data_IF_484464763791
#
_entry.id   IF_484464763791
#
_cell.length_a   1.000
_cell.length_b   1.000
_cell.length_c   1.000
_cell.angle_alpha   90.00
_cell.angle_beta   90.00
_cell.angle_gamma   90.00
#
_symmetry.space_group_name_H-M   'P 1'
#
loop_
_entity.id
_entity.type
_entity.pdbx_description
1 polymer ?
#
# COMPACT_ATOMS: atom_id res chain seq x y z
N UNK A 1 22.60 13.13 -44.25
CA UNK A 1 23.31 13.27 -43.08
C UNK A 1 22.18 13.66 -41.68
N UNK A 2 21.86 14.46 -42.13
CA UNK A 2 20.86 15.30 -40.64
C UNK A 2 19.45 14.96 -40.63
N UNK A 3 18.89 13.77 -41.40
CA UNK A 3 18.00 13.37 -41.33
C UNK A 3 17.98 11.71 -40.89
N UNK A 4 19.12 11.32 -40.96
CA UNK A 4 19.16 9.72 -40.27
C UNK A 4 19.85 9.82 -38.99
N UNK A 5 20.19 10.95 -38.53
CA UNK A 5 20.75 11.18 -37.29
C UNK A 5 19.33 11.40 -36.29
N UNK A 6 18.60 12.44 -36.99
CA UNK A 6 17.20 12.53 -36.08
C UNK A 6 16.85 11.32 -36.01
N UNK A 7 16.67 10.32 -36.98
CA UNK A 7 15.63 9.10 -37.17
C UNK A 7 16.44 8.29 -35.73
N UNK A 8 17.94 8.13 -36.18
CA UNK A 8 18.47 7.49 -34.62
C UNK A 8 17.99 7.79 -33.73
N UNK A 9 18.15 9.67 -33.20
CA UNK A 9 17.79 10.03 -31.96
C UNK A 9 16.10 9.95 -31.58
N UNK A 10 15.13 9.75 -32.50
CA UNK A 10 13.82 9.45 -32.71
C UNK A 10 13.99 7.79 -32.00
N UNK A 11 14.69 6.93 -32.79
CA UNK A 11 14.79 5.45 -32.22
C UNK A 11 15.10 5.18 -30.79
N UNK A 12 16.24 6.26 -30.56
CA UNK A 12 16.81 6.07 -28.80
C UNK A 12 15.96 6.62 -28.13
N UNK A 13 15.21 7.01 -27.99
CA UNK A 13 13.94 7.84 -27.23
C UNK A 13 12.64 6.45 -26.83
N UNK A 14 12.52 6.10 -28.16
CA UNK A 14 11.88 4.87 -27.78
C UNK A 14 12.04 4.06 -26.75
N UNK A 15 13.32 3.75 -26.61
CA UNK A 15 14.15 3.02 -25.55
C UNK A 15 13.92 3.51 -24.17
N UNK A 16 13.03 4.09 -23.46
CA UNK A 16 12.54 4.47 -22.10
C UNK A 16 11.23 3.32 -22.08
N UNK A 17 12.47 2.02 -21.15
CA UNK A 17 11.38 0.93 -21.10
C UNK A 17 10.30 1.75 -19.99
N UNK A 18 8.88 1.76 -20.53
CA UNK A 18 8.01 1.62 -19.55
C UNK A 18 7.86 0.09 -19.17
N UNK A 19 8.16 0.10 -17.92
CA UNK A 19 8.05 -1.27 -17.50
C UNK A 19 7.26 -1.01 -16.86
N UNK A 20 5.96 -1.93 -17.24
CA UNK A 20 4.28 -1.87 -16.90
C UNK A 20 4.81 -2.36 -15.43
N UNK A 21 4.72 -1.94 -14.23
CA UNK A 21 4.16 -2.48 -13.00
C UNK A 21 3.05 -3.29 -13.40
N UNK A 22 3.81 -4.46 -12.42
CA UNK A 22 2.88 -5.97 -12.11
C UNK A 22 1.77 -5.00 -11.63
N UNK A 23 0.24 -5.78 -12.19
CA UNK A 23 -1.13 -5.35 -11.86
C UNK A 23 -1.77 -5.91 -10.12
N UNK A 24 -0.98 -7.55 -10.57
CA UNK A 24 -1.14 -7.93 -9.26
C UNK A 24 0.14 -8.30 -8.32
N UNK A 25 0.22 -9.08 -7.44
CA UNK A 25 1.24 -9.27 -6.71
C UNK A 25 1.77 -10.55 -7.28
N UNK A 26 3.40 -10.35 -7.28
CA UNK A 26 4.06 -11.33 -7.92
C UNK A 26 4.10 -12.86 -6.80
N UNK A 27 4.31 -14.30 -7.15
CA UNK A 27 4.48 -14.88 -6.15
C UNK A 27 5.93 -14.85 -5.33
N UNK A 28 5.54 -15.45 -3.82
CA UNK A 28 6.55 -15.31 -3.42
C UNK A 28 7.49 -16.89 -3.56
N UNK A 29 8.89 -15.85 -3.47
CA UNK A 29 9.59 -17.32 -3.41
C UNK A 29 9.52 -18.21 -2.23
N UNK A 30 9.72 -20.02 -2.39
CA UNK A 30 9.32 -21.04 -2.01
C UNK A 30 10.24 -21.21 -0.43
N UNK A 31 11.38 -20.68 -1.03
CA UNK A 31 12.44 -20.56 0.10
C UNK A 31 12.62 -18.99 1.34
N UNK A 32 11.07 -18.31 0.89
CA UNK A 32 11.02 -17.12 2.08
C UNK A 32 10.60 -17.54 3.16
N UNK A 33 11.47 -17.16 3.85
CA UNK A 33 11.44 -17.62 5.64
C UNK A 33 11.06 -16.18 6.65
N UNK A 34 11.02 -15.05 5.80
CA UNK A 34 11.17 -13.71 6.49
C UNK A 34 10.92 -12.41 5.48
N UNK A 35 9.49 -11.27 5.54
CA UNK A 35 9.67 -10.80 4.86
C UNK A 35 9.35 -9.28 5.82
N UNK A 36 10.09 -8.47 5.32
CA UNK A 36 10.11 -6.71 6.01
C UNK A 36 9.13 -6.08 4.66
N UNK A 37 8.31 -5.33 5.28
CA UNK A 37 7.82 -4.48 4.69
C UNK A 37 7.35 -3.16 5.04
N UNK A 38 7.43 -1.56 4.32
CA UNK A 38 7.20 -0.60 4.93
C UNK A 38 6.75 0.12 3.58
N UNK A 39 6.01 1.26 4.29
CA UNK A 39 5.04 2.06 3.45
C UNK A 39 4.71 3.21 3.83
N UNK A 40 4.85 4.17 2.86
CA UNK A 40 4.09 5.43 3.46
C UNK A 40 2.54 5.39 4.15
N UNK A 41 1.78 6.24 4.58
CA UNK A 41 0.49 6.40 5.07
C UNK A 41 -0.12 6.61 3.64
N UNK A 42 -1.55 6.17 3.74
CA UNK A 42 -2.57 6.33 2.63
C UNK A 42 -2.82 8.13 2.46
N UNK A 43 -3.67 8.12 1.48
CA UNK A 43 -3.65 9.52 1.16
C UNK A 43 -4.65 10.43 2.66
N UNK A 44 -4.65 11.55 2.54
CA UNK A 44 -4.55 12.40 3.57
C UNK A 44 -4.75 13.75 2.79
N UNK A 45 -5.56 14.29 4.04
CA UNK A 45 -6.00 15.94 3.78
C UNK A 45 -4.26 16.52 4.38
N UNK A 46 -4.45 17.85 3.03
CA UNK A 46 -2.65 18.40 3.37
C UNK A 46 -2.82 19.03 5.11
N UNK A 47 -1.40 19.94 5.24
CA UNK A 47 -1.19 20.24 6.36
C UNK A 47 -0.94 21.78 6.25
N UNK A 48 -0.36 22.23 5.57
CA UNK A 48 -0.59 23.80 4.94
C UNK A 48 -1.75 24.09 4.01
N UNK A 49 -2.14 24.94 4.31
CA UNK A 49 -2.69 25.99 3.71
C UNK A 49 -2.40 27.21 3.06
N UNK A 50 -2.82 27.31 1.71
CA UNK A 50 -2.55 28.82 1.23
C UNK A 50 -3.66 29.71 1.69
N UNK A 51 -3.53 30.85 1.84
CA UNK A 51 -4.67 31.92 2.24
C UNK A 51 -5.22 32.31 1.59
N UNK A 52 -4.25 32.77 0.14
CA UNK A 52 -5.11 33.03 -1.02
C UNK A 52 -6.47 32.28 -1.48
N UNK A 53 -6.17 31.06 -1.03
CA UNK A 53 -7.48 30.20 -1.74
C UNK A 53 -8.00 29.41 -0.23
N UNK A 54 -8.81 29.74 0.74
CA UNK A 54 -9.18 29.26 1.50
C UNK A 54 -9.92 27.68 1.29
N UNK A 55 -9.73 26.46 1.74
CA UNK A 55 -10.53 25.31 1.22
C UNK A 55 -10.58 24.89 2.76
N UNK A 56 -12.08 24.34 2.65
CA UNK A 56 -12.45 23.31 3.64
C UNK A 56 -11.84 21.94 3.12
N UNK A 57 -11.31 21.46 4.17
CA UNK A 57 -11.03 19.91 3.94
C UNK A 57 -11.94 18.85 4.41
N UNK A 58 -12.37 17.70 4.21
CA UNK A 58 -13.23 16.57 4.69
C UNK A 58 -13.58 16.58 6.02
N UNK A 59 -14.71 16.24 6.77
CA UNK A 59 -14.89 16.38 8.17
C UNK A 59 -13.67 15.31 9.20
N UNK A 60 -13.37 14.08 8.71
CA UNK A 60 -12.27 14.32 9.26
C UNK A 60 -11.05 15.24 9.49
N UNK A 61 -10.46 16.29 8.97
CA UNK A 61 -10.11 17.26 9.42
C UNK A 61 -8.75 17.83 8.97
N UNK A 62 -7.66 18.56 9.34
CA UNK A 62 -6.41 18.62 8.68
C UNK A 62 -5.23 17.42 8.99
N UNK A 63 -4.66 16.93 7.76
CA UNK A 63 -3.43 16.08 7.53
C UNK A 63 -4.21 14.75 8.11
N UNK A 64 -5.99 14.57 8.28
CA UNK A 64 -5.90 13.14 8.58
C UNK A 64 -6.17 12.14 7.30
N UNK A 65 -5.75 10.93 7.94
CA UNK A 65 -6.15 10.13 7.11
C UNK A 65 -7.76 9.95 6.44
N UNK A 66 -8.07 10.64 4.75
CA UNK A 66 -9.41 10.03 3.87
C UNK A 66 -9.96 8.67 4.05
N UNK A 67 -10.87 9.13 3.54
CA UNK A 67 -11.78 7.75 3.26
C UNK A 67 -11.15 6.87 2.24
N UNK A 68 -10.72 7.70 0.99
CA UNK A 68 -9.72 7.24 0.00
C UNK A 68 -8.51 6.66 0.93
N UNK A 69 -7.54 7.07 1.61
CA UNK A 69 -6.11 6.50 2.31
C UNK A 69 -6.83 5.30 2.90
N UNK A 70 -7.84 4.84 3.77
CA UNK A 70 -8.48 4.14 4.33
C UNK A 70 -8.37 2.88 2.96
N UNK A 71 -9.25 2.90 1.78
CA UNK A 71 -9.27 1.79 0.69
C UNK A 71 -7.63 1.82 0.25
N UNK A 72 -7.07 2.54 0.64
CA UNK A 72 -5.76 2.06 -0.27
C UNK A 72 -4.82 1.18 1.01
N UNK A 73 -4.97 1.90 2.03
CA UNK A 73 -4.52 0.88 3.53
C UNK A 73 -4.88 -0.70 3.70
N UNK A 74 -6.40 -0.83 3.21
CA UNK A 74 -7.02 -2.48 3.03
C UNK A 74 -6.47 -2.39 1.84
N UNK A 75 -6.22 -1.68 0.81
CA UNK A 75 -6.17 -2.67 -0.90
C UNK A 75 -4.33 -3.46 -0.78
N UNK A 76 -4.06 -2.61 -0.36
CA UNK A 76 -2.24 -2.71 0.37
C UNK A 76 -2.36 -4.11 0.86
N UNK A 77 -3.18 -4.32 2.22
CA UNK A 77 -3.60 -5.15 2.76
C UNK A 77 -3.79 -6.61 2.05
N UNK A 78 -4.74 -6.23 1.32
CA UNK A 78 -5.03 -7.58 0.46
C UNK A 78 -3.87 -7.91 -0.51
N UNK A 79 -3.20 -6.96 -0.93
CA UNK A 79 -2.15 -7.64 -1.82
C UNK A 79 -0.81 -8.23 -1.21
N UNK A 80 -0.67 -7.36 0.07
CA UNK A 80 0.41 -7.99 0.89
C UNK A 80 -0.43 -9.52 1.09
N UNK A 81 -1.63 -9.83 1.98
CA UNK A 81 -2.20 -11.19 2.25
C UNK A 81 -1.91 -11.98 0.56
N UNK A 82 -1.88 -11.87 -0.31
CA UNK A 82 -1.73 -12.61 -1.82
C UNK A 82 -0.65 -12.71 -1.67
N UNK A 83 0.59 -12.06 -1.51
CA UNK A 83 2.00 -12.03 -2.01
C UNK A 83 2.74 -12.97 -0.29
N UNK A 84 2.41 -12.96 0.68
CA UNK A 84 3.10 -14.10 2.04
C UNK A 84 2.03 -15.01 1.71
N UNK A 85 0.71 -14.97 1.57
CA UNK A 85 0.68 -16.51 1.41
C UNK A 85 0.17 -17.18 2.87
N UNK A 86 1.03 -18.57 2.75
CA UNK A 86 1.05 -18.93 3.96
C UNK A 86 2.33 -18.99 5.08
N UNK A 87 3.14 -18.43 4.42
CA UNK A 87 3.94 -17.91 5.00
C UNK A 87 3.65 -16.87 6.83
N UNK A 88 2.43 -16.66 6.95
CA UNK A 88 1.75 -16.27 7.68
C UNK A 88 0.85 -16.76 8.20
N UNK A 89 -0.36 -17.04 9.21
CA UNK A 89 -1.64 -17.47 9.43
C UNK A 89 -2.52 -16.25 9.00
N UNK A 90 -3.54 -16.85 8.85
CA UNK A 90 -4.85 -15.86 8.12
C UNK A 90 -5.15 -15.14 9.38
N UNK A 91 -5.67 -15.87 10.35
CA UNK A 91 -5.78 -15.19 11.92
C UNK A 91 -4.30 -14.58 12.35
N UNK A 92 -4.38 -13.41 13.02
CA UNK A 92 -3.35 -12.96 13.35
C UNK A 92 -2.31 -13.70 14.58
N UNK A 93 -1.44 -14.10 14.43
CA UNK A 93 -0.74 -14.83 15.26
C UNK A 93 0.14 -13.92 16.35
N UNK A 94 0.29 -13.49 17.26
CA UNK A 94 1.36 -13.11 17.83
C UNK A 94 3.41 -13.55 17.47
N UNK A 95 2.98 -14.58 17.18
CA UNK A 95 4.40 -15.35 17.04
C UNK A 95 4.94 -15.37 15.55
N UNK A 96 4.27 -15.03 14.89
CA UNK A 96 4.53 -14.87 13.55
C UNK A 96 4.74 -13.57 12.38
N UNK A 97 4.09 -12.30 13.33
CA UNK A 97 3.96 -10.77 12.74
C UNK A 97 3.72 -10.03 13.80
N UNK A 98 5.10 -8.62 13.09
CA UNK A 98 4.94 -7.96 13.86
C UNK A 98 4.63 -6.35 13.10
N UNK A 99 3.94 -5.55 13.72
CA UNK A 99 3.43 -4.33 13.36
C UNK A 99 3.48 -2.95 14.08
N UNK A 100 4.14 -2.14 13.47
CA UNK A 100 5.12 -0.91 13.82
C UNK A 100 4.46 0.10 12.79
N UNK A 101 4.37 1.94 13.45
CA UNK A 101 3.76 2.99 12.91
C UNK A 101 4.20 3.96 13.95
N UNK A 102 4.99 4.82 13.00
CA UNK A 102 4.89 6.63 13.73
C UNK A 102 3.84 6.93 13.94
N UNK A 103 3.80 7.59 15.15
CA UNK A 103 2.93 8.00 16.00
C UNK A 103 1.86 9.37 15.38
N UNK A 104 1.85 9.53 13.80
CA UNK A 104 0.60 10.46 13.62
C UNK A 104 -0.57 9.35 12.94
N UNK A 105 -1.80 9.94 13.31
CA UNK A 105 -3.16 9.43 13.48
C UNK A 105 -2.88 8.40 11.74
N UNK A 106 -3.06 8.89 10.97
CA UNK A 106 -2.80 8.59 9.70
C UNK A 106 -2.04 7.51 9.59
N UNK A 107 -1.09 7.28 9.87
CA UNK A 107 -0.14 6.04 9.68
C UNK A 107 -0.46 5.04 10.73
N UNK A 108 -1.36 5.18 11.96
CA UNK A 108 -2.16 4.36 12.48
C UNK A 108 -2.77 3.75 11.97
N UNK A 109 -3.33 4.45 11.57
CA UNK A 109 -4.73 4.20 11.04
C UNK A 109 -4.97 3.19 9.42
N UNK A 110 -3.79 3.88 8.69
CA UNK A 110 -3.40 3.22 7.71
C UNK A 110 -2.46 2.06 8.07
N UNK A 111 -2.00 1.60 9.20
CA UNK A 111 -1.53 0.04 9.39
C UNK A 111 -3.06 -0.57 10.39
N UNK A 112 -3.93 0.03 10.49
CA UNK A 112 -5.10 -0.86 11.13
C UNK A 112 -6.09 -1.18 9.93
N UNK A 113 -6.03 -0.38 9.03
CA UNK A 113 -6.97 -1.03 7.44
C UNK A 113 -5.57 -1.86 6.99
N UNK A 114 -4.55 -1.84 6.54
CA UNK A 114 -3.75 -2.86 6.10
C UNK A 114 -4.12 -4.04 6.75
N UNK A 115 -3.84 -4.08 8.12
CA UNK A 115 -3.79 -5.25 8.91
C UNK A 115 -5.48 -5.50 8.59
N UNK A 116 -6.24 -5.55 8.59
CA UNK A 116 -7.49 -5.50 8.46
C UNK A 116 -7.71 -6.45 7.23
N UNK A 117 -7.12 -6.02 6.22
CA UNK A 117 -6.87 -6.64 4.79
C UNK A 117 -5.60 -7.70 4.70
N UNK A 118 -4.46 -8.02 5.25
CA UNK A 118 -3.83 -9.09 5.74
C UNK A 118 -4.82 -9.73 6.57
N UNK A 119 -5.21 -9.20 8.11
CA UNK A 119 -5.97 -10.86 8.64
C UNK A 119 -7.45 -10.11 9.00
N UNK A 120 -8.14 -10.95 7.27
CA UNK A 120 -9.77 -10.53 7.95
C UNK A 120 -10.12 -11.63 8.39
N UNK A 121 -11.55 -10.94 9.67
CA UNK A 121 -11.92 -11.88 10.29
C UNK A 121 -12.68 -13.21 9.92
N UNK A 122 -12.07 -14.05 9.75
CA UNK A 122 -13.12 -15.52 9.72
C UNK A 122 -13.65 -15.51 10.65
N UNK A 123 -14.95 -16.44 9.83
CA UNK A 123 -16.31 -16.59 11.18
C UNK A 123 -15.78 -17.43 12.01
N UNK A 124 -15.87 -16.32 12.97
CA UNK A 124 -14.88 -16.85 14.48
C UNK A 124 -15.41 -18.51 15.02
N UNK A 125 -14.55 -19.51 15.20
CA UNK A 125 -14.51 -20.66 15.40
C UNK A 125 -15.64 -21.05 16.18
N UNK A 126 -16.27 -21.94 15.63
CA UNK A 126 -16.95 -22.89 16.23
C UNK A 126 -16.87 -23.50 16.83
N UNK A 127 -16.86 -23.71 18.50
CA UNK A 127 -16.64 -24.35 19.37
C UNK A 127 -17.57 -25.33 19.32
N UNK A 128 -17.75 -26.23 18.57
CA UNK A 128 -18.70 -27.41 18.50
C UNK A 128 -18.72 -28.09 20.13
N UNK A 129 -19.51 -27.11 20.68
CA UNK A 129 -20.15 -27.46 21.81
C UNK A 129 -21.62 -28.95 21.08
#
# INVERSE_FOLDING_TARGET
MRNILLFLLLVLFERVCLTELPEESIQIDNNTVFVLFGTRHGNRHPEVFLAENPRSWGFEGSTELTSFGKRQGYGLGKELRKFIGKLVSNNYNMSQVRYYSSSANRCQMTLQTTVAGIHPPEKLGRLEH
#
